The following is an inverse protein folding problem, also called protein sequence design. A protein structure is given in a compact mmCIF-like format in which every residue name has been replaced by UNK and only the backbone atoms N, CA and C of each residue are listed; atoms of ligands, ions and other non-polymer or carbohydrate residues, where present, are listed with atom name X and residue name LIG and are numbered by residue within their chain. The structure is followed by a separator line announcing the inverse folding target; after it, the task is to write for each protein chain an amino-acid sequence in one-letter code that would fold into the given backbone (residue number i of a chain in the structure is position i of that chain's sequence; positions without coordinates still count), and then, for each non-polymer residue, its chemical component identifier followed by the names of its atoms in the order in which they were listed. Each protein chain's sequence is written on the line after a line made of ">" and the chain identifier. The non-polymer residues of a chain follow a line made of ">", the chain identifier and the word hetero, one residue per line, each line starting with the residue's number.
data_IF_942887081812
#
_entry.id   IF_942887081812
#
_cell.length_a   1.000
_cell.length_b   1.000
_cell.length_c   1.000
_cell.angle_alpha   90.00
_cell.angle_beta   90.00
_cell.angle_gamma   90.00
#
_symmetry.space_group_name_H-M   'P 1'
#
loop_
_entity.id
_entity.type
_entity.pdbx_description
1 polymer ?
#
# COMPACT_ATOMS: atom_id res chain seq x y z
N UNK A 1 -1.19 18.02 16.97
CA UNK A 1 -0.33 16.81 16.39
C UNK A 1 1.24 16.87 16.26
N UNK A 2 1.53 18.51 15.37
CA UNK A 2 2.94 18.67 15.11
C UNK A 2 3.46 18.00 13.70
N UNK A 3 2.67 17.48 12.83
CA UNK A 3 2.30 16.88 11.85
C UNK A 3 1.80 16.92 10.88
N UNK A 4 1.74 17.42 9.59
CA UNK A 4 0.67 16.95 8.42
C UNK A 4 -0.42 15.48 8.55
N UNK A 5 -1.63 15.44 9.02
CA UNK A 5 -2.35 14.84 8.31
C UNK A 5 -2.55 14.65 7.20
N UNK A 6 -2.32 13.54 6.69
CA UNK A 6 -2.41 13.47 5.01
C UNK A 6 -3.56 12.35 4.55
N UNK A 7 -4.02 11.24 5.61
CA UNK A 7 -4.65 10.22 5.33
C UNK A 7 -6.22 10.29 6.26
N UNK A 8 -6.44 9.36 5.58
CA UNK A 8 -7.93 9.20 6.88
C UNK A 8 -8.67 7.77 6.77
N UNK A 9 -9.49 7.67 7.22
CA UNK A 9 -10.66 6.19 7.07
C UNK A 9 -12.11 7.15 7.36
N UNK A 10 -12.92 6.97 6.81
CA UNK A 10 -14.32 7.21 6.74
C UNK A 10 -15.25 6.49 7.81
N UNK A 11 -15.44 7.21 8.63
CA UNK A 11 -16.47 6.32 9.57
C UNK A 11 -17.49 5.84 8.65
N UNK A 12 -17.84 4.90 9.10
CA UNK A 12 -18.50 3.76 9.16
C UNK A 12 -18.76 3.20 6.76
N UNK A 13 -17.12 4.08 6.51
CA UNK A 13 -17.27 3.58 4.98
C UNK A 13 -18.00 4.51 4.43
N UNK A 14 -19.22 5.49 4.96
CA UNK A 14 -19.96 6.96 4.16
C UNK A 14 -19.09 7.67 3.61
N UNK A 15 -19.35 7.96 2.84
CA UNK A 15 -18.08 8.89 1.78
C UNK A 15 -19.38 9.52 0.64
N UNK A 16 -19.72 10.77 -0.14
CA UNK A 16 -20.09 11.03 -0.92
C UNK A 16 -19.06 12.20 -2.57
N UNK A 17 -19.20 12.57 -3.27
CA UNK A 17 -18.59 13.56 -4.21
C UNK A 17 -18.10 14.92 -3.64
N UNK A 18 -19.18 15.51 -3.06
CA UNK A 18 -19.09 16.41 -1.98
C UNK A 18 -18.02 16.29 -1.02
N UNK A 19 -17.68 15.60 0.15
CA UNK A 19 -17.46 14.87 1.22
C UNK A 19 -15.70 14.97 0.31
N UNK A 20 -15.59 14.30 -0.86
CA UNK A 20 -13.96 13.79 -1.10
C UNK A 20 -13.64 15.20 -2.06
N UNK A 21 -14.09 15.99 -2.66
CA UNK A 21 -14.03 17.42 -2.73
C UNK A 21 -13.65 18.02 -1.64
N UNK A 22 -14.00 18.06 -0.61
CA UNK A 22 -13.69 19.13 0.43
C UNK A 22 -12.56 18.23 1.32
N UNK A 23 -12.26 17.22 1.22
CA UNK A 23 -11.25 16.29 1.67
C UNK A 23 -9.89 16.72 0.91
N UNK A 24 -10.21 16.84 -0.52
CA UNK A 24 -9.13 17.14 -1.63
C UNK A 24 -8.40 17.90 -1.45
N UNK A 25 -9.60 19.41 -1.31
CA UNK A 25 -9.31 21.00 -0.87
C UNK A 25 -7.96 21.07 0.36
N UNK A 26 -8.68 19.95 0.97
CA UNK A 26 -7.68 20.02 2.51
C UNK A 26 -6.61 19.22 2.22
N UNK A 27 -5.68 18.93 1.36
CA UNK A 27 -4.65 18.15 1.33
C UNK A 27 -4.65 16.62 1.43
N UNK A 28 -5.82 15.83 1.62
CA UNK A 28 -6.17 14.76 2.39
C UNK A 28 -5.55 13.77 1.07
N UNK A 29 -4.73 13.03 1.22
CA UNK A 29 -4.33 12.27 -0.06
C UNK A 29 -4.96 11.10 0.02
N UNK A 30 -5.11 10.12 0.53
CA UNK A 30 -6.26 8.96 0.48
C UNK A 30 -6.91 8.70 1.74
N UNK A 31 -8.08 8.14 1.39
CA UNK A 31 -9.24 7.95 2.30
C UNK A 31 -9.68 6.27 1.96
N UNK A 32 -10.07 5.83 3.36
CA UNK A 32 -10.15 4.38 3.01
C UNK A 32 -11.45 3.86 3.26
N UNK A 33 -12.51 3.25 2.81
CA UNK A 33 -13.88 2.93 3.03
C UNK A 33 -13.57 1.58 3.54
N UNK A 34 -14.98 1.17 3.24
CA UNK A 34 -14.81 -0.29 4.20
C UNK A 34 -14.91 -1.37 3.16
N UNK A 35 -15.19 -1.03 1.61
CA UNK A 35 -15.45 -1.76 0.84
C UNK A 35 -14.07 -2.86 0.52
N UNK A 36 -14.33 -3.91 0.02
CA UNK A 36 -13.19 -4.99 -0.09
C UNK A 36 -13.08 -5.71 -1.30
N UNK A 37 -12.34 -6.67 -1.78
CA UNK A 37 -11.80 -7.27 -2.63
C UNK A 37 -11.46 -6.26 -3.48
N UNK A 38 -10.83 -5.19 -3.46
CA UNK A 38 -10.05 -4.30 -3.86
C UNK A 38 -8.51 -3.81 -4.32
N UNK A 39 -8.02 -5.16 -4.56
CA UNK A 39 -6.43 -4.92 -4.22
C UNK A 39 -5.77 -4.63 -4.94
N UNK A 40 -6.17 -2.96 -5.80
CA UNK A 40 -5.62 -2.33 -6.71
C UNK A 40 -4.75 -1.40 -6.02
N UNK A 41 -3.29 -0.93 -6.26
CA UNK A 41 -2.73 0.28 -6.17
C UNK A 41 -1.74 0.85 -7.53
N UNK A 42 -1.52 2.01 -7.40
CA UNK A 42 -2.44 3.08 -6.82
C UNK A 42 -3.98 2.72 -6.99
N UNK A 43 -5.14 3.31 -6.34
CA UNK A 43 -6.10 3.07 -6.16
C UNK A 43 -6.75 4.06 -7.63
N UNK A 44 -7.97 3.65 -8.29
CA UNK A 44 -8.36 5.00 -9.16
C UNK A 44 -8.92 6.24 -8.83
N UNK A 45 -9.55 6.22 -7.83
CA UNK A 45 -9.73 7.15 -6.61
C UNK A 45 -9.39 6.91 -5.45
N UNK A 46 -8.19 7.64 -4.84
CA UNK A 46 -7.64 7.85 -4.12
C UNK A 46 -8.41 8.14 -2.45
N UNK A 47 -9.15 8.43 -2.47
CA UNK A 47 -10.33 9.32 -1.62
C UNK A 47 -11.54 8.53 -1.50
N UNK A 48 -11.83 7.26 -2.10
CA UNK A 48 -12.77 6.44 -1.82
C UNK A 48 -11.60 5.06 -2.39
N UNK A 49 -10.33 4.45 -1.53
CA UNK A 49 -9.59 3.56 -1.71
C UNK A 49 -9.96 2.35 -1.06
N UNK A 50 -10.67 1.55 -1.43
CA UNK A 50 -11.04 0.10 -1.29
C UNK A 50 -10.03 -0.79 -0.14
N UNK A 51 -10.17 -2.11 0.15
CA UNK A 51 -8.96 -2.97 1.38
C UNK A 51 -9.26 -4.33 0.16
N UNK A 52 -8.41 -5.15 0.59
CA UNK A 52 -8.16 -6.53 0.21
C UNK A 52 -9.51 -7.22 1.46
N UNK A 53 -8.99 -7.39 2.79
CA UNK A 53 -9.85 -8.24 3.09
C UNK A 53 -9.66 -7.15 4.99
N UNK A 54 -11.18 -7.18 5.54
CA UNK A 54 -10.96 -7.28 7.33
C UNK A 54 -10.31 -8.36 7.79
N UNK A 55 -9.61 -7.85 8.90
CA UNK A 55 -8.84 -8.88 10.05
C UNK A 55 -9.93 -10.39 9.87
N UNK A 56 -10.47 -9.55 10.27
CA UNK A 56 -11.53 -11.07 11.32
C UNK A 56 -12.55 -11.70 9.86
N UNK A 57 -12.16 -11.56 8.83
CA UNK A 57 -13.19 -11.77 7.52
C UNK A 57 -12.99 -13.07 7.91
N UNK A 58 -14.25 -14.23 7.38
CA UNK A 58 -14.58 -15.51 7.22
C UNK A 58 -14.66 -16.29 5.92
N UNK A 59 -15.36 -15.31 4.96
CA UNK A 59 -16.05 -15.47 3.93
C UNK A 59 -15.42 -14.66 3.20
N UNK A 60 -15.05 -15.26 1.61
CA UNK A 60 -15.19 -16.98 0.76
C UNK A 60 -14.20 -18.13 2.14
N UNK A 61 -12.87 -16.75 2.51
CA UNK A 61 -12.12 -17.68 3.45
C UNK A 61 -11.99 -16.91 4.72
N UNK A 62 -11.05 -17.39 5.80
CA UNK A 62 -10.31 -16.57 6.84
C UNK A 62 -9.04 -15.67 5.92
N UNK A 63 -8.39 -14.24 6.20
CA UNK A 63 -7.76 -13.15 6.13
C UNK A 63 -6.30 -14.31 6.31
N UNK A 64 -6.00 -14.68 7.05
CA UNK A 64 -4.73 -15.78 6.94
C UNK A 64 -4.86 -16.64 5.67
N UNK A 65 -5.65 -17.49 4.98
CA UNK A 65 -5.60 -18.13 3.99
C UNK A 65 -5.86 -17.08 2.68
N UNK A 66 -6.66 -16.32 2.18
CA UNK A 66 -6.64 -15.21 1.83
C UNK A 66 -5.00 -14.72 1.22
N UNK A 67 -4.55 -14.32 2.45
CA UNK A 67 -3.17 -13.92 2.23
C UNK A 67 -1.91 -15.15 1.82
N UNK A 68 -2.25 -16.41 2.42
CA UNK A 68 -1.46 -17.34 1.73
C UNK A 68 -1.88 -17.70 0.13
N UNK A 69 -2.83 -17.74 -0.14
CA UNK A 69 -3.27 -17.51 -1.88
C UNK A 69 -2.82 -16.68 -2.35
N UNK A 70 -2.58 -14.83 -1.63
CA UNK A 70 -2.32 -14.15 -2.47
C UNK A 70 -0.73 -13.85 -2.54
N UNK A 71 0.12 -14.30 -1.65
CA UNK A 71 1.18 -14.32 -1.29
C UNK A 71 1.87 -15.94 -2.31
N UNK A 72 1.58 -17.06 -2.28
CA UNK A 72 2.20 -18.02 -2.85
C UNK A 72 1.69 -18.21 -4.23
N UNK A 73 1.14 -16.93 -5.03
CA UNK A 73 0.33 -16.81 -6.70
C UNK A 73 2.14 -16.33 -6.81
N UNK A 74 2.55 -16.88 -8.10
CA UNK A 74 3.70 -16.11 -8.19
C UNK A 74 3.66 -15.29 -9.46
N UNK A 75 2.28 -14.98 -10.00
CA UNK A 75 1.41 -14.21 -10.54
C UNK A 75 1.20 -13.23 -9.67
N UNK A 76 0.96 -12.72 -8.51
CA UNK A 76 0.09 -11.94 -6.99
C UNK A 76 1.85 -11.07 -7.36
N UNK A 77 1.44 -9.46 -7.89
CA UNK A 77 2.58 -8.71 -7.46
C UNK A 77 0.87 -6.96 -7.25
N UNK A 78 1.10 -6.62 -6.04
CA UNK A 78 0.48 -5.90 -5.94
C UNK A 78 0.12 -5.25 -4.18
N UNK A 79 -1.17 -5.03 -3.92
CA UNK A 79 -0.87 -4.32 -1.95
C UNK A 79 -2.28 -5.71 -1.71
N UNK A 80 -1.77 -6.11 -0.27
CA UNK A 80 -2.63 -7.00 0.44
C UNK A 80 -2.89 -6.17 1.65
N UNK A 81 -3.68 -5.24 1.73
CA UNK A 81 -4.51 -4.06 1.92
C UNK A 81 -5.66 -4.83 3.31
N UNK A 82 -4.98 -4.84 4.57
CA UNK A 82 -5.55 -5.58 5.68
C UNK A 82 -6.14 -4.30 6.53
N UNK A 83 -7.59 -4.03 7.16
CA UNK A 83 -8.25 -3.55 8.15
C UNK A 83 -8.96 -4.17 9.42
N UNK A 84 -8.73 -3.15 10.11
CA UNK A 84 -9.75 -3.51 11.27
C UNK A 84 -10.14 -2.57 12.66
N UNK A 85 -10.55 -3.15 13.72
CA UNK A 85 -10.43 -1.86 14.99
C UNK A 85 -10.04 -2.66 15.65
N UNK A 86 -9.51 -1.69 16.93
CA UNK A 86 -8.55 -2.51 17.97
C UNK A 86 -9.87 -2.57 19.24
N UNK A 87 -10.87 -2.36 19.21
CA UNK A 87 -12.17 -2.29 20.43
C UNK A 87 -12.65 -3.80 19.78
N UNK A 88 -12.42 -4.59 18.43
CA UNK A 88 -12.55 -5.63 18.19
C UNK A 88 -12.17 -6.90 18.99
N UNK A 89 -11.20 -6.50 19.69
CA UNK A 89 -10.42 -7.78 20.32
C UNK A 89 -10.75 -7.36 21.85
N UNK A 90 -11.53 -6.38 22.17
CA UNK A 90 -12.09 -6.12 23.47
C UNK A 90 -13.66 -6.54 23.56
N UNK A 91 -14.11 -7.63 22.36
CA UNK A 91 -14.95 -8.61 22.79
C UNK A 91 -14.84 -10.16 23.36
N UNK A 92 -15.81 -10.93 23.73
CA UNK A 92 -15.93 -11.64 24.80
C UNK A 92 -15.30 -13.17 23.95
N UNK A 93 -15.52 -12.99 22.28
CA UNK A 93 -14.90 -13.81 21.09
C UNK A 93 -13.39 -13.90 20.60
N UNK A 94 -12.88 -12.43 20.30
CA UNK A 94 -12.24 -12.17 19.94
C UNK A 94 -10.54 -11.34 21.22
N UNK A 95 -9.53 -11.84 20.93
CA UNK A 95 -9.19 -11.98 21.88
C UNK A 95 -7.43 -11.07 21.72
N UNK A 96 -6.55 -10.29 22.35
CA UNK A 96 -5.54 -9.88 21.80
C UNK A 96 -4.41 -11.29 21.45
N UNK A 97 -4.73 -11.97 21.68
CA UNK A 97 -3.91 -13.67 21.59
C UNK A 97 -4.33 -13.85 19.56
N UNK A 98 -5.89 -13.48 19.30
CA UNK A 98 -6.11 -13.60 18.16
C UNK A 98 -5.15 -13.27 17.15
N UNK A 99 -4.73 -11.48 17.52
CA UNK A 99 -3.94 -10.66 17.01
C UNK A 99 -2.60 -11.49 16.05
N UNK A 100 -1.99 -12.06 16.91
CA UNK A 100 -0.49 -12.84 16.63
C UNK A 100 -1.00 -14.07 16.35
N UNK A 101 -2.19 -14.80 15.92
CA UNK A 101 -2.67 -16.48 15.41
C UNK A 101 -2.87 -15.59 14.16
N UNK A 102 -3.58 -14.36 13.72
CA UNK A 102 -4.13 -13.88 12.48
C UNK A 102 -2.54 -12.70 11.82
N UNK A 103 -1.94 -12.12 11.87
CA UNK A 103 -0.80 -11.63 11.90
C UNK A 103 0.33 -12.35 11.34
N UNK A 104 0.73 -13.20 12.34
CA UNK A 104 2.02 -14.13 12.13
C UNK A 104 2.49 -15.21 10.83
N UNK A 105 0.89 -15.68 10.44
CA UNK A 105 1.52 -15.59 8.49
C UNK A 105 2.08 -14.68 8.03
N UNK A 106 1.66 -13.41 8.11
CA UNK A 106 1.73 -12.48 6.95
C UNK A 106 3.40 -12.14 7.59
N UNK A 107 3.82 -11.80 8.36
CA UNK A 107 5.07 -11.58 8.99
C UNK A 107 6.03 -12.24 8.63
N UNK A 108 7.50 -11.32 8.86
CA UNK A 108 8.83 -11.43 8.31
C UNK A 108 9.32 -12.25 7.17
N UNK A 109 8.48 -11.92 5.63
CA UNK A 109 8.69 -12.27 4.43
C UNK A 109 9.65 -11.09 3.85
N UNK A 110 10.38 -11.84 3.63
CA UNK A 110 11.80 -10.52 2.82
C UNK A 110 11.10 -10.60 1.43
N UNK A 111 10.46 -10.68 0.66
CA UNK A 111 9.83 -10.55 -0.03
C UNK A 111 8.51 -9.62 -0.42
N UNK A 112 8.54 -8.76 0.75
CA UNK A 112 6.93 -8.06 1.16
C UNK A 112 7.41 -6.84 1.60
N UNK A 113 7.01 -5.62 1.25
CA UNK A 113 7.02 -4.27 1.59
C UNK A 113 6.27 -4.68 2.92
N UNK A 114 6.39 -4.17 4.15
CA UNK A 114 5.35 -3.79 5.13
C UNK A 114 5.12 -2.31 5.17
N UNK A 115 4.36 -1.79 4.38
CA UNK A 115 3.98 0.30 4.33
C UNK A 115 3.27 0.56 5.14
N UNK A 116 2.94 1.95 5.47
CA UNK A 116 2.01 2.24 6.23
C UNK A 116 1.49 2.98 4.88
N UNK A 117 -0.01 3.04 4.87
CA UNK A 117 -0.80 3.54 3.62
C UNK A 117 -0.15 5.37 2.85
N UNK A 118 0.51 6.31 3.65
CA UNK A 118 1.02 7.36 3.41
C UNK A 118 2.55 6.83 2.64
N UNK A 119 3.53 5.76 3.34
CA UNK A 119 4.55 5.15 2.56
C UNK A 119 4.34 4.72 1.12
N UNK A 120 2.85 4.30 1.19
CA UNK A 120 3.00 3.66 -0.27
C UNK A 120 2.55 4.77 -1.49
N UNK A 121 1.60 6.33 -1.01
CA UNK A 121 1.85 7.21 -1.50
C UNK A 121 2.78 8.01 -1.75
N UNK A 122 3.25 8.01 -0.71
CA UNK A 122 4.57 9.18 -1.37
C UNK A 122 5.64 8.27 -2.28
N UNK A 123 6.00 6.82 -2.00
CA UNK A 123 6.75 6.21 -3.05
C UNK A 123 5.81 6.20 -4.34
N UNK A 124 4.51 6.39 -4.45
CA UNK A 124 3.61 6.64 -6.15
C UNK A 124 4.16 7.51 -6.25
N UNK A 125 4.29 8.56 -5.83
CA UNK A 125 4.26 10.07 -6.52
C UNK A 125 5.71 10.10 -6.52
N UNK A 126 6.85 9.25 -5.90
CA UNK A 126 8.11 9.47 -6.17
C UNK A 126 8.25 8.76 -7.59
N UNK A 127 7.69 7.46 -7.55
CA UNK A 127 7.97 6.69 -8.74
C UNK A 127 7.50 7.46 -10.06
N UNK A 128 6.28 8.47 -9.75
CA UNK A 128 5.87 8.96 -10.93
C UNK A 128 6.46 9.97 -11.64
N UNK A 129 7.65 10.90 -10.79
CA UNK A 129 8.68 11.80 -11.09
C UNK A 129 9.70 11.31 -11.76
N UNK A 130 10.02 10.17 -11.60
CA UNK A 130 11.27 9.21 -12.34
C UNK A 130 10.96 10.08 -13.60
N UNK A 131 12.43 10.55 -13.46
CA UNK A 131 12.68 10.57 -15.26
C UNK A 131 13.64 9.97 -16.03
N UNK A 132 13.06 8.66 -16.92
CA UNK A 132 14.12 8.02 -17.96
C UNK A 132 14.24 8.39 -19.31
N UNK A 133 15.30 8.63 -19.37
CA UNK A 133 16.31 9.75 -20.76
C UNK A 133 15.77 8.54 -21.63
N UNK A 134 15.53 9.33 -22.80
CA UNK A 134 14.82 8.38 -24.40
C UNK A 134 15.55 7.42 -24.58
N UNK A 135 16.71 7.28 -24.39
CA UNK A 135 17.65 6.25 -24.74
C UNK A 135 17.74 4.58 -23.62
N UNK A 136 17.15 5.45 -22.73
CA UNK A 136 16.31 4.40 -21.14
C UNK A 136 17.75 3.39 -21.00
N UNK A 137 19.07 4.51 -20.94
CA UNK A 137 19.98 3.88 -20.14
C UNK A 137 20.48 4.40 -18.99
N UNK A 138 19.66 6.15 -18.75
CA UNK A 138 19.76 6.08 -17.25
C UNK A 138 18.30 6.73 -16.71
N UNK A 139 18.19 6.19 -15.38
CA UNK A 139 16.99 6.87 -14.62
C UNK A 139 17.58 7.88 -13.95
N UNK A 140 16.72 9.16 -13.50
CA UNK A 140 17.03 10.33 -12.78
C UNK A 140 16.22 10.39 -11.37
N UNK A 141 16.34 10.39 -10.26
CA UNK A 141 15.03 10.16 -8.98
C UNK A 141 15.33 12.02 -8.52
N UNK A 142 14.09 12.55 -9.13
CA UNK A 142 14.07 13.96 -8.14
C UNK A 142 13.72 13.88 -6.75
N UNK A 143 12.90 12.60 -6.07
CA UNK A 143 12.36 12.66 -4.72
C UNK A 143 12.83 12.08 -3.74
N UNK A 144 12.79 12.59 -2.19
CA UNK A 144 13.50 12.34 -1.39
C UNK A 144 13.27 11.14 -0.80
N UNK A 145 12.92 10.20 -2.18
CA UNK A 145 13.18 8.62 -1.54
C UNK A 145 13.66 7.72 -2.42
N UNK A 146 14.28 6.76 -2.07
CA UNK A 146 14.92 5.88 -2.91
C UNK A 146 13.89 5.36 -3.97
N UNK A 147 13.83 4.92 -5.26
CA UNK A 147 13.34 4.70 -6.04
C UNK A 147 13.29 2.95 -6.63
N UNK A 148 12.76 2.11 -6.26
CA UNK A 148 13.30 0.95 -7.15
C UNK A 148 12.74 0.52 -8.14
N UNK A 149 13.87 -0.02 -9.84
CA UNK A 149 13.37 -0.02 -10.63
C UNK A 149 13.44 -1.76 -11.14
N UNK A 150 12.82 -2.28 -11.94
CA UNK A 150 13.24 -3.24 -12.52
C UNK A 150 13.70 -3.47 -13.87
N UNK A 151 14.40 -3.65 -14.13
CA UNK A 151 15.61 -3.28 -15.89
C UNK A 151 16.16 -4.56 -16.22
N UNK A 152 15.37 -5.51 -17.23
CA UNK A 152 15.89 -6.33 -17.46
C UNK A 152 16.33 -7.50 -16.51
N UNK A 153 15.34 -7.79 -15.69
CA UNK A 153 15.06 -8.65 -14.75
C UNK A 153 15.92 -8.47 -13.71
N UNK A 154 16.39 -7.49 -13.19
CA UNK A 154 17.59 -7.14 -12.43
C UNK A 154 17.04 -6.00 -11.66
N UNK A 155 17.06 -6.14 -10.11
CA UNK A 155 16.68 -4.54 -9.50
C UNK A 155 17.68 -3.59 -9.20
N UNK A 156 17.21 -2.34 -9.20
CA UNK A 156 18.14 -1.17 -9.45
C UNK A 156 17.33 -0.26 -8.48
N UNK A 157 18.29 -0.02 -7.57
CA UNK A 157 17.80 0.95 -6.60
C UNK A 157 18.10 2.89 -7.35
N UNK A 158 17.32 3.48 -7.26
CA UNK A 158 17.78 4.51 -7.60
C UNK A 158 17.88 5.86 -6.44
N UNK A 159 18.77 6.40 -6.24
CA UNK A 159 18.51 6.88 -4.83
C UNK A 159 17.85 8.56 -4.94
N UNK A 160 17.47 9.19 -3.81
CA UNK A 160 17.05 10.17 -3.48
C UNK A 160 18.12 11.49 -4.57
N UNK A 161 17.80 12.26 -5.07
CA UNK A 161 18.42 13.06 -6.00
C UNK A 161 19.76 12.17 -6.90
N UNK A 162 19.77 11.12 -7.45
CA UNK A 162 20.64 10.66 -7.95
C UNK A 162 19.91 10.32 -9.15
N UNK A 163 21.00 10.15 -10.32
CA UNK A 163 20.85 9.46 -11.86
C UNK A 163 21.87 8.47 -11.92
N UNK A 164 21.45 7.14 -12.06
CA UNK A 164 21.85 5.81 -12.42
C UNK A 164 21.90 5.64 -13.92
N UNK A 165 22.84 4.87 -13.87
CA UNK A 165 22.96 3.87 -15.66
C UNK A 165 22.24 2.71 -15.23
N UNK A 166 21.06 2.35 -16.28
CA UNK A 166 20.03 1.48 -16.50
C UNK A 166 21.35 0.46 -16.86
N UNK A 167 22.03 0.32 -17.80
CA UNK A 167 22.68 -0.54 -18.43
C UNK A 167 23.71 -1.64 -17.49
N UNK A 168 23.81 -2.98 -17.91
CA UNK A 168 24.28 -3.74 -17.26
C UNK A 168 26.29 -3.27 -17.42
N UNK A 169 26.62 -3.08 -16.38
CA UNK A 169 28.35 -2.69 -16.32
C UNK A 169 28.51 -4.79 -17.41
N UNK A 170 29.18 -4.30 -18.14
CA UNK A 170 29.82 -4.98 -18.85
C UNK A 170 31.33 -5.60 -18.19
#
# INVERSE_FOLDING_TARGET
>A
EGYPVRGMAYPYGSFNAQVIEILRALGIVYCRTTARDMPCFPPVEPLAWGTTTHMFDQSPEPMPQRWETFHGNPKSSGLFFVWGHTYEFARPRQRWDDLERIFRPLAGKSDVWYATNIQLFDYEAARRRMAIAANRRTAHNPSAVTVTLKVDGRIVDVPSGATVCLEARI
#
